data_IF_141161743146
#
_entry.id   IF_141161743146
#
_cell.length_a   1.000
_cell.length_b   1.000
_cell.length_c   1.000
_cell.angle_alpha   90.00
_cell.angle_beta   90.00
_cell.angle_gamma   90.00
#
_symmetry.space_group_name_H-M   'P 1'
#
loop_
_entity.id
_entity.type
_entity.pdbx_description
1 polymer ?
#
# COMPACT_ATOMS: atom_id res chain seq x y z
N UNK A 1 10.48 7.94 -21.67
CA UNK A 1 9.30 8.66 -22.10
C UNK A 1 8.10 8.71 -21.34
N UNK A 2 7.96 10.85 -21.81
CA UNK A 2 7.02 11.09 -21.38
C UNK A 2 5.56 10.50 -20.90
N UNK A 3 4.99 9.16 -21.98
CA UNK A 3 4.00 8.71 -22.06
C UNK A 3 4.60 7.32 -20.42
N UNK A 4 5.16 7.05 -20.60
CA UNK A 4 5.83 6.27 -19.24
C UNK A 4 5.57 7.14 -17.85
N UNK A 5 5.35 7.82 -17.75
CA UNK A 5 5.36 8.68 -16.47
C UNK A 5 4.42 9.00 -16.35
N UNK A 6 3.60 9.45 -17.10
CA UNK A 6 1.65 9.40 -17.36
C UNK A 6 1.26 8.32 -16.81
N UNK A 7 1.51 7.46 -17.11
CA UNK A 7 0.84 6.15 -17.46
C UNK A 7 1.14 5.16 -16.05
N UNK A 8 2.29 5.35 -15.41
CA UNK A 8 2.86 5.10 -13.57
C UNK A 8 1.65 6.14 -12.83
N UNK A 9 1.90 7.21 -13.03
CA UNK A 9 1.05 8.27 -12.29
C UNK A 9 -0.19 7.81 -12.32
N UNK A 10 -0.79 6.94 -13.25
CA UNK A 10 -2.17 7.06 -13.61
C UNK A 10 -2.52 5.64 -12.50
N UNK A 11 -1.36 4.56 -12.65
CA UNK A 11 -1.63 3.30 -11.75
C UNK A 11 -1.36 3.64 -10.17
N UNK A 12 -0.81 4.54 -10.36
CA UNK A 12 -0.90 5.17 -8.65
C UNK A 12 -2.04 5.62 -8.26
N UNK A 13 -2.60 6.27 -9.07
CA UNK A 13 -4.31 6.82 -8.69
C UNK A 13 -4.81 6.23 -8.45
N UNK A 14 -4.92 4.99 -9.89
CA UNK A 14 -6.20 3.88 -9.69
C UNK A 14 -5.58 2.72 -8.23
N UNK A 15 -4.39 3.06 -7.77
CA UNK A 15 -3.89 2.08 -6.84
C UNK A 15 -4.62 2.70 -5.40
N UNK A 16 -4.62 4.18 -5.61
CA UNK A 16 -4.63 5.11 -4.23
C UNK A 16 -6.69 5.42 -3.89
N UNK A 17 -6.97 5.17 -5.27
CA UNK A 17 -8.73 5.10 -5.25
C UNK A 17 -8.81 3.91 -4.89
N UNK A 18 -8.72 2.63 -4.95
CA UNK A 18 -9.16 1.52 -4.90
C UNK A 18 -8.62 1.21 -3.41
N UNK A 19 -7.62 2.06 -2.86
CA UNK A 19 -7.29 1.82 -1.46
C UNK A 19 -8.50 2.22 -0.55
N UNK A 20 -8.15 3.95 -0.89
CA UNK A 20 -9.56 4.60 0.01
C UNK A 20 -11.17 4.05 -0.02
N UNK A 21 -11.28 2.93 -1.48
CA UNK A 21 -12.61 2.33 -1.83
C UNK A 21 -12.88 1.38 -0.61
N UNK A 22 -11.75 0.40 -0.36
CA UNK A 22 -11.65 -1.23 0.68
C UNK A 22 -11.16 -0.28 2.22
N UNK A 23 -10.63 0.72 2.75
CA UNK A 23 -9.77 1.17 4.00
C UNK A 23 -11.64 1.92 4.25
N UNK A 24 -12.00 2.57 3.39
CA UNK A 24 -13.23 3.61 3.68
C UNK A 24 -14.18 2.55 3.88
N UNK A 25 -14.73 1.39 2.86
CA UNK A 25 -16.12 0.46 3.53
C UNK A 25 -15.55 -0.09 4.78
N UNK A 26 -14.41 -0.53 5.00
CA UNK A 26 -13.58 -1.44 6.35
C UNK A 26 -13.96 -0.33 7.34
N UNK A 27 -13.54 1.16 7.27
CA UNK A 27 -13.43 1.97 8.38
C UNK A 27 -15.29 2.72 8.46
N UNK A 28 -16.07 2.40 7.37
CA UNK A 28 -17.15 2.44 7.97
C UNK A 28 -18.32 1.31 8.53
N UNK A 29 -17.74 -0.10 8.09
CA UNK A 29 -18.15 -0.94 9.05
C UNK A 29 -17.73 -0.72 9.84
N UNK A 30 -16.35 -0.18 10.58
CA UNK A 30 -15.81 -0.49 12.05
C UNK A 30 -14.98 -1.70 12.06
N UNK A 31 -14.47 -2.03 10.82
CA UNK A 31 -13.38 -3.32 11.06
C UNK A 31 -11.98 -2.82 11.51
N UNK A 32 -11.73 -1.89 11.14
CA UNK A 32 -10.59 -0.59 11.28
C UNK A 32 -10.93 0.46 11.78
N UNK A 33 -9.79 0.84 13.01
CA UNK A 33 -9.96 2.64 13.37
C UNK A 33 -9.23 3.50 12.33
N UNK A 34 -8.49 3.20 11.43
CA UNK A 34 -7.40 3.48 10.53
C UNK A 34 -8.24 4.20 9.29
N UNK A 35 -8.62 5.71 9.46
CA UNK A 35 -8.84 6.63 7.95
C UNK A 35 -8.73 6.40 7.23
N UNK A 36 -8.67 5.69 5.69
CA UNK A 36 -8.45 5.98 4.43
C UNK A 36 -7.73 7.40 4.31
N UNK A 37 -6.38 7.16 3.56
CA UNK A 37 -5.24 8.09 3.00
C UNK A 37 -5.21 8.58 1.42
N UNK A 38 -5.93 9.28 1.07
CA UNK A 38 -5.89 9.65 -0.26
C UNK A 38 -4.31 9.24 -0.53
N UNK A 39 -3.03 9.70 -0.12
CA UNK A 39 -1.73 9.75 -0.35
C UNK A 39 -1.25 8.32 -0.12
N UNK A 40 -2.10 7.56 -0.04
CA UNK A 40 -2.39 6.29 0.47
C UNK A 40 -2.34 4.98 -0.22
N UNK A 41 -1.46 4.24 -1.27
CA UNK A 41 -1.53 3.16 -1.75
C UNK A 41 -1.66 1.83 -0.89
N UNK A 42 -2.27 0.69 -1.47
CA UNK A 42 -2.71 -0.44 -1.27
C UNK A 42 -1.73 -0.99 -0.27
N UNK A 43 -0.43 -1.34 -1.35
CA UNK A 43 0.98 -1.63 -0.87
C UNK A 43 1.64 -1.01 0.57
N UNK A 44 1.47 0.49 0.69
CA UNK A 44 1.84 1.06 1.75
C UNK A 44 1.23 0.95 2.79
N UNK A 45 -0.21 0.48 2.61
CA UNK A 45 -1.10 0.41 4.07
C UNK A 45 -0.62 -0.93 4.35
N UNK A 46 -0.79 -1.77 3.16
CA UNK A 46 -0.57 -3.51 4.03
C UNK A 46 1.39 -3.28 4.65
N UNK A 47 1.74 -2.74 4.40
CA UNK A 47 3.48 -2.55 4.74
C UNK A 47 3.33 -1.90 6.00
N UNK A 48 2.23 -1.13 6.15
CA UNK A 48 2.27 -0.65 7.54
C UNK A 48 2.05 -1.25 8.62
N UNK A 49 0.72 -1.85 7.97
CA UNK A 49 0.04 -3.35 8.87
C UNK A 49 1.32 -4.34 9.29
N UNK A 50 1.98 -4.58 7.88
CA UNK A 50 3.22 -5.45 8.27
C UNK A 50 4.10 -4.97 9.50
N UNK A 51 4.61 -4.12 9.24
CA UNK A 51 5.60 -3.29 10.46
C UNK A 51 5.04 -3.12 11.99
N UNK A 52 3.80 -2.85 11.53
CA UNK A 52 3.03 -3.21 12.99
C UNK A 52 3.00 -4.47 13.62
N UNK A 53 3.02 -5.70 12.76
CA UNK A 53 3.04 -6.72 13.53
C UNK A 53 1.25 -7.46 13.04
N UNK A 54 0.73 -6.34 12.75
CA UNK A 54 -0.84 -6.78 12.38
C UNK A 54 -0.88 -8.18 11.90
N UNK A 55 -1.74 -9.00 12.16
CA UNK A 55 -2.27 -10.85 11.87
C UNK A 55 -2.32 -10.62 10.39
N UNK A 56 -3.68 -9.51 10.33
CA UNK A 56 -4.02 -9.63 9.18
C UNK A 56 -3.08 -9.38 7.66
N UNK A 57 -2.09 -8.27 7.84
CA UNK A 57 -1.25 -7.60 7.10
C UNK A 57 -0.07 -8.88 6.80
N UNK A 58 0.18 -9.25 7.34
CA UNK A 58 1.15 -10.45 7.82
C UNK A 58 0.80 -11.43 6.55
N UNK A 59 -0.55 -11.74 6.67
CA UNK A 59 -1.57 -12.72 5.75
C UNK A 59 -1.72 -11.98 4.18
N UNK A 60 -2.16 -10.67 3.96
CA UNK A 60 -2.05 -9.88 3.19
C UNK A 60 -1.09 -9.69 1.89
N UNK A 61 0.09 -9.13 2.85
CA UNK A 61 1.37 -8.63 2.04
C UNK A 61 2.44 -10.15 1.03
N UNK A 62 1.88 -11.37 1.00
CA UNK A 62 2.05 -12.05 0.56
C UNK A 62 1.94 -12.06 -0.98
N UNK A 63 0.29 -12.27 -0.42
CA UNK A 63 -0.81 -11.75 -1.73
C UNK A 63 -0.39 -10.84 -2.75
N UNK A 64 -0.48 -9.56 -2.36
CA UNK A 64 0.06 -8.34 -2.91
C UNK A 64 1.16 -8.25 -3.89
N UNK A 65 2.41 -8.70 -2.62
CA UNK A 65 4.20 -8.82 -3.10
C UNK A 65 4.08 -10.04 -4.55
N UNK A 66 3.00 -10.92 -4.61
CA UNK A 66 2.66 -11.73 -5.63
C UNK A 66 2.14 -11.23 -7.13
N UNK A 67 0.63 -10.77 -6.94
CA UNK A 67 0.50 -9.72 -7.57
C UNK A 67 1.36 -9.09 -8.57
N UNK A 68 2.24 -8.16 -7.67
CA UNK A 68 3.15 -7.17 -8.14
C UNK A 68 4.54 -7.81 -8.59
N UNK A 69 5.08 -8.83 -8.07
CA UNK A 69 6.37 -9.90 -8.53
C UNK A 69 5.64 -10.14 -10.18
N UNK A 70 4.28 -10.61 -10.61
CA UNK A 70 3.72 -11.07 -11.85
C UNK A 70 3.99 -9.98 -12.53
N UNK A 71 4.26 -8.88 -12.51
CA UNK A 71 4.36 -7.21 -12.87
C UNK A 71 5.39 -6.72 -12.87
N UNK A 72 6.95 -7.72 -12.39
CA UNK A 72 8.04 -7.62 -12.79
C UNK A 72 8.59 -6.68 -11.40
N UNK A 73 8.12 -6.70 -10.41
CA UNK A 73 9.06 -5.96 -9.17
C UNK A 73 9.41 -6.93 -8.41
N UNK A 74 10.57 -6.89 -7.67
CA UNK A 74 10.96 -7.62 -6.55
C UNK A 74 10.06 -7.76 -5.37
N UNK A 75 10.57 -9.31 -4.67
CA UNK A 75 10.03 -9.62 -3.69
C UNK A 75 10.01 -8.69 -2.66
N UNK A 76 8.77 -8.76 -1.54
CA UNK A 76 8.95 -7.68 -0.46
C UNK A 76 8.29 -6.54 -0.76
N UNK A 77 7.60 -5.82 -1.95
CA UNK A 77 7.05 -4.47 -2.04
C UNK A 77 6.71 -3.85 -1.48
N UNK A 78 5.91 -4.85 -0.44
CA UNK A 78 4.40 -4.02 0.70
C UNK A 78 5.52 -3.20 1.54
N UNK A 79 6.70 -4.18 1.91
CA UNK A 79 7.81 -3.98 2.97
C UNK A 79 8.40 -2.32 2.71
N UNK A 80 9.32 -3.19 1.64
CA UNK A 80 10.50 -2.38 0.80
C UNK A 80 9.88 -0.65 0.53
N UNK A 81 8.02 -0.85 0.04
CA UNK A 81 7.79 0.34 -0.25
C UNK A 81 7.51 1.64 0.76
N UNK A 82 7.31 1.11 2.13
CA UNK A 82 7.10 1.74 3.29
C UNK A 82 8.78 1.81 3.59
N UNK A 83 9.70 0.79 3.82
CA UNK A 83 10.66 1.18 4.17
C UNK A 83 11.66 2.70 3.52
N UNK A 84 11.23 2.82 2.27
CA UNK A 84 11.53 3.77 1.10
C UNK A 84 10.94 4.96 1.14
N UNK A 85 9.47 4.58 1.40
CA UNK A 85 8.43 6.11 1.64
C UNK A 85 8.80 6.97 3.18
N UNK A 86 9.78 6.16 4.55
CA UNK A 86 10.13 6.33 5.69
C UNK A 86 11.95 6.18 5.50
N UNK A 87 12.51 6.25 4.87
CA UNK A 87 14.23 7.11 3.99
C UNK A 87 14.05 8.28 4.06
N UNK A 88 13.13 9.41 4.49
CA UNK A 88 13.10 10.30 4.27
C UNK A 88 12.54 11.07 5.64
N UNK A 89 11.80 10.16 6.79
CA UNK A 89 11.06 10.89 8.35
C UNK A 89 10.74 9.50 8.59
N UNK A 90 11.15 8.85 9.45
CA UNK A 90 10.56 7.54 10.51
C UNK A 90 9.09 7.84 10.83
N UNK A 91 8.08 6.75 10.48
CA UNK A 91 6.73 6.65 10.93
C UNK A 91 7.18 7.22 12.46
N UNK A 92 6.20 8.41 13.04
CA UNK A 92 6.19 8.50 14.34
C UNK A 92 4.38 7.76 14.97
N UNK A 93 4.77 6.46 15.92
CA UNK A 93 3.58 6.48 16.66
C UNK A 93 2.23 7.00 16.62
#
# INVERSE_FOLDING_TARGET
>A
MRLAEVARQMLVSVDQFAQVVVVGVAYLLHLTDACPSADETISSYVGRGEMRGSRWALIIAPIIDRLFMLLGEEPGHCRRNVETAFLGKAPTP
#
